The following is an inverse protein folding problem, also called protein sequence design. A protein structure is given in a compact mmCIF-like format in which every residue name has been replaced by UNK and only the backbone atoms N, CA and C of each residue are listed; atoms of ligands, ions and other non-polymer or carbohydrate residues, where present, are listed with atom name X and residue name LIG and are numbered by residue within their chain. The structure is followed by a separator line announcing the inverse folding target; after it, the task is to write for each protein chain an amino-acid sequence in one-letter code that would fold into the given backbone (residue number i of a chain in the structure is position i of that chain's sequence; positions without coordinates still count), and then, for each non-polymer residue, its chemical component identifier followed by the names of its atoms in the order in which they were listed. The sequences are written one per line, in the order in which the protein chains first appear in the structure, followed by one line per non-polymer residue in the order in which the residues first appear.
data_IF_913667483884
#
_entry.id   IF_913667483884
#
_cell.length_a   1.000
_cell.length_b   1.000
_cell.length_c   1.000
_cell.angle_alpha   90.00
_cell.angle_beta   90.00
_cell.angle_gamma   90.00
#
_symmetry.space_group_name_H-M   'P 1'
#
loop_
_entity.id
_entity.type
_entity.pdbx_description
1 polymer ?
#
# COMPACT_ATOMS: atom_id res chain seq x y z
N UNK A 1 -27.60 -0.83 -0.52
CA UNK A 1 -26.47 -0.03 0.39
C UNK A 1 -25.25 -0.39 1.13
N UNK A 2 -24.77 -1.77 0.42
CA UNK A 2 -23.87 -2.37 1.37
C UNK A 2 -22.23 -2.10 0.42
N UNK A 3 -22.36 -2.06 -0.98
CA UNK A 3 -21.29 -2.58 -1.18
C UNK A 3 -20.48 -0.85 -1.73
N UNK A 4 -21.63 -0.08 -1.82
CA UNK A 4 -21.13 1.52 -1.75
C UNK A 4 -20.01 2.09 -0.79
N UNK A 5 -20.62 1.63 0.47
CA UNK A 5 -19.99 1.74 1.79
C UNK A 5 -18.60 0.66 1.78
N UNK A 6 -18.53 -0.31 1.35
CA UNK A 6 -17.72 -1.00 1.33
C UNK A 6 -16.72 -0.65 0.45
N UNK A 7 -17.26 -0.32 -1.37
CA UNK A 7 -15.87 0.87 -1.92
C UNK A 7 -15.86 1.93 -1.51
N UNK A 8 -16.44 2.95 -0.65
CA UNK A 8 -15.24 3.68 0.13
C UNK A 8 -14.50 3.11 1.12
N UNK A 9 -14.84 2.09 1.94
CA UNK A 9 -13.81 2.13 2.88
C UNK A 9 -12.62 1.28 2.33
N UNK A 10 -12.54 0.42 1.27
CA UNK A 10 -11.63 0.09 0.03
C UNK A 10 -10.73 1.38 -0.21
N UNK A 11 -11.59 2.50 -0.37
CA UNK A 11 -10.87 3.41 -0.78
C UNK A 11 -10.38 4.64 -0.28
N UNK A 12 -10.60 4.20 1.07
CA UNK A 12 -9.89 5.10 2.33
C UNK A 12 -9.01 3.86 2.43
N UNK A 13 -8.28 2.67 2.60
CA UNK A 13 -7.83 1.76 2.95
C UNK A 13 -6.41 1.79 1.74
N UNK A 14 -6.94 1.96 0.45
CA UNK A 14 -5.78 2.35 -0.70
C UNK A 14 -5.11 3.51 -0.38
N UNK A 15 -5.63 4.39 0.20
CA UNK A 15 -5.79 5.82 -0.04
C UNK A 15 -4.50 5.56 1.32
N UNK A 16 -4.32 5.02 2.74
CA UNK A 16 -3.29 5.39 3.60
C UNK A 16 -2.52 4.26 2.77
N UNK A 17 -2.90 2.91 2.34
CA UNK A 17 -1.50 1.92 1.92
C UNK A 17 -0.54 2.65 1.00
N UNK A 18 -1.29 3.77 -0.40
CA UNK A 18 -0.29 4.80 -0.81
C UNK A 18 0.09 5.20 -0.07
N UNK A 19 -0.08 6.08 0.95
CA UNK A 19 0.59 7.28 1.58
C UNK A 19 2.04 6.33 2.42
N UNK A 20 1.60 5.07 3.17
CA UNK A 20 2.94 4.51 4.10
C UNK A 20 3.85 3.92 2.70
N UNK A 21 3.47 3.62 1.84
CA UNK A 21 4.49 3.51 0.67
C UNK A 21 5.13 4.19 -0.17
N UNK A 22 4.75 5.89 -0.11
CA UNK A 22 5.48 6.80 0.10
C UNK A 22 6.57 7.03 0.70
N UNK A 23 5.89 7.14 2.42
CA UNK A 23 6.95 7.38 3.38
C UNK A 23 7.93 6.34 3.47
N UNK A 24 7.46 5.29 3.22
CA UNK A 24 8.79 3.85 3.25
C UNK A 24 9.16 4.27 2.15
N UNK A 25 9.10 4.82 1.49
CA UNK A 25 10.16 4.97 -0.26
C UNK A 25 11.12 6.32 0.11
N UNK A 26 10.56 7.04 0.68
CA UNK A 26 11.00 8.24 0.89
C UNK A 26 12.13 8.52 1.92
N UNK A 27 11.63 7.62 3.24
CA UNK A 27 12.74 7.01 4.13
C UNK A 27 13.96 5.99 3.90
N UNK A 28 13.42 5.34 2.92
CA UNK A 28 14.44 4.23 2.46
C UNK A 28 16.25 5.20 1.57
N UNK A 29 15.28 6.21 0.78
CA UNK A 29 15.67 6.96 0.04
C UNK A 29 17.08 7.64 0.95
N UNK A 30 15.86 8.57 2.15
CA UNK A 30 16.77 9.16 2.83
C UNK A 30 17.86 8.18 3.98
N UNK A 31 18.27 6.78 4.08
CA UNK A 31 18.50 6.51 5.17
C UNK A 31 20.02 5.29 3.79
N UNK A 32 20.10 5.61 2.86
CA UNK A 32 20.60 4.61 1.81
C UNK A 32 22.41 4.39 1.86
N UNK A 33 22.05 3.24 2.42
CA UNK A 33 23.76 2.72 2.88
C UNK A 33 23.60 1.50 3.90
N UNK A 34 23.96 -0.09 3.41
CA UNK A 34 23.85 -0.86 4.27
C UNK A 34 22.88 -2.10 4.41
N UNK A 35 23.39 -2.90 5.57
CA UNK A 35 21.91 -3.96 5.58
C UNK A 35 20.29 -3.19 5.92
N UNK A 36 20.23 -1.80 6.22
CA UNK A 36 18.84 -0.76 6.39
C UNK A 36 18.61 -0.83 5.15
N UNK A 37 18.88 -0.86 3.97
CA UNK A 37 18.18 -0.74 2.60
C UNK A 37 17.79 -2.14 2.18
N UNK A 38 18.09 -3.72 2.50
CA UNK A 38 17.54 -4.50 2.49
C UNK A 38 16.53 -4.51 2.90
N UNK A 39 16.04 -4.28 4.42
CA UNK A 39 15.09 -4.16 5.49
C UNK A 39 13.95 -3.83 4.57
N UNK A 40 14.59 -2.03 4.01
CA UNK A 40 13.73 -0.92 3.87
C UNK A 40 12.71 -1.45 2.25
N UNK A 41 13.59 -2.35 1.52
CA UNK A 41 13.18 -3.16 0.59
C UNK A 41 12.37 -4.10 0.53
N UNK A 42 12.37 -5.09 1.64
CA UNK A 42 11.16 -5.99 1.72
C UNK A 42 10.02 -5.52 2.37
N UNK A 43 10.04 -4.74 3.20
CA UNK A 43 9.05 -3.80 4.00
C UNK A 43 7.99 -2.78 2.75
N UNK A 44 8.85 -2.30 1.72
CA UNK A 44 7.94 -1.69 0.63
C UNK A 44 7.18 -2.56 -0.31
N UNK A 45 8.15 -3.85 -0.45
CA UNK A 45 7.29 -5.05 -1.23
C UNK A 45 6.41 -5.28 -0.71
N UNK A 46 6.60 -6.06 1.04
CA UNK A 46 4.82 -6.51 1.42
C UNK A 46 4.11 -5.30 1.55
N UNK A 47 4.41 -4.01 1.46
CA UNK A 47 3.10 -2.90 1.52
C UNK A 47 2.83 -2.80 0.38
N UNK A 48 3.31 -3.03 -1.06
CA UNK A 48 2.85 -2.71 -2.59
C UNK A 48 1.97 -4.40 -2.42
N UNK A 49 2.69 -5.58 -2.26
CA UNK A 49 0.96 -6.79 -2.00
C UNK A 49 0.22 -6.44 -1.47
N UNK A 50 0.55 -5.73 -0.33
CA UNK A 50 -0.87 -5.50 0.27
C UNK A 50 -1.86 -4.46 -0.29
N UNK A 51 -1.34 -3.27 -0.93
CA UNK A 51 -1.95 -2.52 -1.64
C UNK A 51 -2.32 -2.78 -3.19
N UNK A 52 -2.05 -4.11 -3.70
CA UNK A 52 -2.27 -4.75 -4.78
C UNK A 52 -3.31 -6.03 -4.89
N UNK A 53 -3.49 -6.17 -3.52
CA UNK A 53 -4.77 -7.02 -2.44
C UNK A 53 -5.53 -6.42 -2.73
N UNK A 54 -5.89 -5.09 -1.90
CA UNK A 54 -6.88 -3.99 -1.91
C UNK A 54 -7.07 -3.30 -3.57
N UNK A 55 -6.78 -3.35 -4.37
CA UNK A 55 -6.89 -2.58 -5.34
C UNK A 55 -7.87 -3.96 -6.22
N UNK A 56 -7.76 -4.79 -6.30
CA UNK A 56 -8.16 -6.61 -6.87
C UNK A 56 -9.30 -6.48 -5.92
N UNK A 57 -9.62 -6.49 -5.11
CA UNK A 57 -10.94 -6.62 -4.08
C UNK A 57 -11.90 -5.71 -4.67
N UNK A 58 -11.05 -4.29 -4.60
CA UNK A 58 -11.93 -3.45 -4.97
C UNK A 58 -12.20 -2.97 -6.62
N UNK A 59 -11.80 -3.60 -7.10
CA UNK A 59 -11.96 -3.64 -9.07
C UNK A 59 -13.17 -5.16 -8.95
N UNK A 60 -12.74 -6.00 -8.25
CA UNK A 60 -14.09 -6.76 -8.17
C UNK A 60 -15.45 -6.45 -7.41
N UNK A 61 -15.46 -5.80 -6.70
CA UNK A 61 -16.58 -5.29 -6.20
C UNK A 61 -17.35 -3.70 -7.07
N UNK A 62 -16.17 -3.12 -8.09
CA UNK A 62 -16.58 -2.43 -8.77
C UNK A 62 -17.38 -2.88 -10.18
N UNK A 63 -17.23 -4.55 -10.41
CA UNK A 63 -17.85 -4.88 -11.61
C UNK A 63 -19.06 -5.27 -11.31
#
# INVERSE_FOLDING_TARGET
MSDSATLQELDERIAIARDNLRELTEQAAAYSGGEDEARAADRIAAQQEALDALLKAREALAK
#
